data_IF_943141618168
#
_entry.id   IF_943141618168
#
_cell.length_a   1.000
_cell.length_b   1.000
_cell.length_c   1.000
_cell.angle_alpha   90.00
_cell.angle_beta   90.00
_cell.angle_gamma   90.00
#
_symmetry.space_group_name_H-M   'P 1'
#
loop_
_entity.id
_entity.type
_entity.pdbx_description
1 polymer ?
#
# COMPACT_ATOMS: atom_id res chain seq x y z
N UNK A 1 -21.11 -1.80 -6.25
CA UNK A 1 -20.13 -2.65 -5.95
C UNK A 1 -19.08 -2.47 -6.60
N UNK A 2 -18.19 -1.91 -6.14
CA UNK A 2 -17.02 -1.59 -6.22
C UNK A 2 -15.68 -3.07 -6.66
N UNK A 3 -15.42 -2.80 -8.24
CA UNK A 3 -14.85 -3.90 -8.25
C UNK A 3 -13.05 -3.48 -8.57
N UNK A 4 -12.55 -4.39 -7.75
CA UNK A 4 -10.91 -4.03 -7.40
C UNK A 4 -10.07 -5.44 -8.28
N UNK A 5 -8.79 -4.68 -9.20
CA UNK A 5 -8.29 -5.46 -9.83
C UNK A 5 -6.81 -6.09 -9.39
N UNK A 6 -7.23 -7.41 -8.58
CA UNK A 6 -5.89 -7.36 -7.65
C UNK A 6 -4.96 -8.01 -8.90
N UNK A 7 -3.68 -7.26 -8.91
CA UNK A 7 -2.73 -7.51 -9.72
C UNK A 7 -2.12 -8.96 -9.65
N UNK A 8 -1.78 -10.01 -10.39
CA UNK A 8 -0.53 -11.25 -10.64
C UNK A 8 0.21 -11.12 -12.00
N UNK A 9 0.40 -9.81 -12.67
CA UNK A 9 1.30 -9.67 -13.81
C UNK A 9 2.52 -9.54 -13.43
N UNK A 10 3.09 -9.15 -12.01
CA UNK A 10 4.03 -8.96 -11.67
C UNK A 10 4.81 -9.73 -10.78
N UNK A 11 4.28 -11.14 -10.53
CA UNK A 11 4.56 -11.78 -9.63
C UNK A 11 4.06 -11.48 -8.16
N UNK A 12 2.95 -10.82 -8.01
CA UNK A 12 2.32 -10.38 -6.67
C UNK A 12 1.79 -11.48 -5.73
N UNK A 13 2.22 -11.74 -4.27
CA UNK A 13 0.85 -12.16 -3.76
C UNK A 13 -0.37 -11.93 -3.74
N UNK A 14 -1.04 -13.46 -4.14
CA UNK A 14 -2.47 -13.70 -4.71
C UNK A 14 -3.27 -13.65 -3.73
N UNK A 15 -4.53 -12.73 -4.00
CA UNK A 15 -5.48 -12.77 -2.91
C UNK A 15 -5.93 -13.59 -2.48
N UNK A 16 -5.82 -14.83 -3.42
CA UNK A 16 -6.86 -16.57 -3.48
C UNK A 16 -5.30 -17.51 -2.44
N UNK A 17 -4.72 -16.97 -2.05
CA UNK A 17 -3.97 -17.57 -0.92
C UNK A 17 -4.57 -17.51 0.56
N UNK A 18 -5.35 -18.72 0.73
CA UNK A 18 -6.01 -18.87 1.71
C UNK A 18 -5.33 -18.64 2.90
N UNK A 19 -3.58 -19.06 2.95
CA UNK A 19 -3.05 -18.90 4.41
C UNK A 19 -2.34 -17.25 4.72
N UNK A 20 -2.37 -16.70 3.55
CA UNK A 20 -2.17 -14.69 3.77
C UNK A 20 -3.32 -14.30 3.98
N UNK A 21 -4.66 -14.63 3.16
CA UNK A 21 -5.29 -13.50 2.99
C UNK A 21 -7.21 -13.78 2.88
N UNK A 22 -7.34 -14.75 3.32
CA UNK A 22 -8.23 -15.49 3.33
C UNK A 22 -9.84 -14.54 4.60
N UNK A 23 -9.01 -14.03 5.64
CA UNK A 23 -9.85 -12.91 6.29
C UNK A 23 -10.33 -11.43 5.64
N UNK A 24 -9.25 -10.86 4.30
CA UNK A 24 -9.42 -9.82 3.55
C UNK A 24 -10.41 -9.95 2.30
N UNK A 25 -10.53 -10.94 1.96
CA UNK A 25 -11.40 -11.73 1.10
C UNK A 25 -12.68 -12.04 1.34
N UNK A 26 -13.00 -12.34 2.87
CA UNK A 26 -14.56 -12.56 3.49
C UNK A 26 -14.63 -11.05 3.74
N UNK A 27 -13.95 -9.81 4.09
CA UNK A 27 -14.15 -8.73 4.39
C UNK A 27 -14.63 -7.77 4.05
N UNK A 28 -14.20 -7.77 2.36
CA UNK A 28 -14.37 -7.20 1.18
C UNK A 28 -15.54 -7.78 0.75
N UNK A 29 -15.88 -8.94 0.77
CA UNK A 29 -16.90 -9.81 0.23
C UNK A 29 -18.27 -8.80 1.38
N UNK A 30 -18.01 -9.45 2.15
CA UNK A 30 -18.99 -8.51 3.55
C UNK A 30 -19.72 -6.78 3.30
N UNK A 31 -18.30 -6.22 2.58
CA UNK A 31 -18.33 -4.72 2.27
C UNK A 31 -18.43 -4.38 0.83
N UNK A 32 -19.27 -5.30 -0.01
CA UNK A 32 -19.85 -5.29 -1.57
C UNK A 32 -18.56 -4.96 -2.10
N UNK A 33 -17.14 -5.37 -2.09
CA UNK A 33 -15.90 -4.86 -2.94
C UNK A 33 -15.75 -6.63 -3.69
N UNK A 34 -15.99 -6.51 -4.88
CA UNK A 34 -15.76 -7.85 -5.65
C UNK A 34 -14.24 -7.32 -6.29
N UNK A 35 -13.18 -8.89 -5.75
CA UNK A 35 -11.57 -8.28 -6.01
C UNK A 35 -11.51 -9.45 -7.38
N UNK A 36 -10.85 -9.35 -7.44
CA UNK A 36 -10.56 -10.24 -8.66
C UNK A 36 -8.96 -10.37 -9.44
N UNK A 37 -8.66 -11.65 -9.22
CA UNK A 37 -7.26 -11.82 -9.66
C UNK A 37 -6.92 -11.29 -11.58
N UNK A 38 -6.07 -10.63 -11.64
CA UNK A 38 -5.81 -10.34 -12.86
C UNK A 38 -4.22 -9.84 -13.51
N UNK A 39 -4.33 -11.04 -14.57
CA UNK A 39 -2.93 -11.57 -14.92
C UNK A 39 -2.30 -10.81 -16.26
N UNK A 40 -3.38 -9.52 -16.77
CA UNK A 40 -3.44 -8.60 -17.90
C UNK A 40 -3.47 -7.47 -17.24
N UNK A 41 -2.51 -6.58 -17.75
CA UNK A 41 -2.61 -5.29 -17.77
C UNK A 41 -3.55 -4.49 -18.24
N UNK A 42 -3.95 -4.64 -19.15
CA UNK A 42 -4.97 -4.09 -20.32
C UNK A 42 -6.46 -4.16 -19.74
N UNK A 43 -6.46 -5.04 -18.87
CA UNK A 43 -7.36 -5.72 -18.40
C UNK A 43 -8.13 -4.52 -17.34
N UNK A 44 -7.08 -3.61 -16.44
CA UNK A 44 -7.13 -2.72 -15.53
C UNK A 44 -8.02 -1.64 -15.69
N UNK A 45 -7.95 -1.24 -17.13
CA UNK A 45 -9.21 -0.36 -17.32
C UNK A 45 -10.59 -0.88 -16.96
N UNK A 46 -10.75 -1.92 -16.94
CA UNK A 46 -12.40 -2.39 -16.39
C UNK A 46 -12.48 -2.20 -15.30
N UNK A 47 -11.36 -1.90 -14.00
CA UNK A 47 -12.04 -1.65 -12.79
C UNK A 47 -11.48 -0.90 -12.29
N UNK A 48 -12.51 -0.27 -11.22
CA UNK A 48 -12.33 0.95 -10.16
C UNK A 48 -11.19 1.22 -9.31
N UNK A 49 -10.27 -0.07 -9.22
CA UNK A 49 -9.44 0.25 -7.88
C UNK A 49 -7.93 -1.00 -8.67
N UNK A 50 -6.61 -0.95 -8.71
CA UNK A 50 -5.90 -1.58 -8.96
C UNK A 50 -4.79 -1.86 -7.54
N UNK A 51 -4.49 -2.97 -7.55
CA UNK A 51 -3.54 -3.18 -6.27
C UNK A 51 -2.42 -4.02 -6.80
N UNK A 52 -1.41 -3.54 -6.81
CA UNK A 52 -0.09 -4.01 -6.85
C UNK A 52 0.45 -4.58 -5.36
N UNK A 53 0.22 -5.62 -5.16
CA UNK A 53 0.80 -6.41 -3.77
C UNK A 53 1.87 -6.98 -3.51
N UNK A 54 3.04 -6.53 -3.22
CA UNK A 54 4.66 -7.10 -3.25
C UNK A 54 4.96 -7.25 -4.50
N UNK A 55 5.10 -6.31 -5.70
CA UNK A 55 5.23 -6.73 -7.40
C UNK A 55 6.48 -7.19 -7.31
N UNK A 56 7.38 -8.47 -7.72
CA UNK A 56 8.54 -8.84 -8.26
C UNK A 56 9.00 -8.15 -9.23
N UNK A 57 8.56 -8.21 -10.53
CA UNK A 57 8.71 -7.70 -12.11
C UNK A 57 8.73 -6.36 -11.88
N UNK A 58 9.38 -5.55 -12.32
CA UNK A 58 9.86 -4.18 -12.49
C UNK A 58 9.03 -3.91 -13.65
N UNK A 59 8.02 -2.84 -13.67
CA UNK A 59 7.30 -2.12 -14.32
C UNK A 59 7.95 -1.75 -15.24
N UNK A 60 7.45 -1.86 -16.89
CA UNK A 60 8.13 -0.89 -18.02
C UNK A 60 7.89 -0.14 -18.36
N UNK A 61 8.54 0.74 -18.56
CA UNK A 61 7.71 2.22 -18.92
C UNK A 61 6.59 2.23 -19.69
N UNK A 62 5.85 1.51 -20.40
CA UNK A 62 4.71 1.68 -21.40
C UNK A 62 3.80 1.09 -20.03
N UNK A 63 3.76 0.27 -19.22
CA UNK A 63 2.86 -0.22 -18.26
C UNK A 63 2.99 1.22 -17.00
N UNK A 64 3.96 1.89 -17.06
CA UNK A 64 3.84 2.50 -15.96
C UNK A 64 3.63 3.95 -16.70
N UNK A 65 3.61 4.28 -17.89
CA UNK A 65 2.67 5.21 -18.41
C UNK A 65 1.19 4.92 -18.37
N UNK A 66 0.47 3.38 -19.10
CA UNK A 66 -0.47 2.92 -18.66
C UNK A 66 -1.33 3.15 -17.76
N UNK A 67 -0.73 2.92 -16.86
CA UNK A 67 -0.81 3.01 -15.30
C UNK A 67 -1.08 4.68 -14.81
N UNK A 68 -0.44 5.40 -15.35
CA UNK A 68 -0.36 6.90 -15.09
C UNK A 68 -1.84 7.26 -15.66
N UNK A 69 -1.89 6.92 -17.01
CA UNK A 69 -3.07 7.26 -17.64
C UNK A 69 -4.41 6.64 -16.89
N UNK A 70 -3.93 6.07 -16.52
CA UNK A 70 -5.71 5.45 -15.60
C UNK A 70 -5.79 5.91 -14.53
N UNK A 71 -4.87 6.69 -13.64
CA UNK A 71 -4.99 7.52 -12.30
C UNK A 71 -5.78 8.85 -13.17
N UNK A 72 -4.78 9.35 -14.48
CA UNK A 72 -5.57 10.43 -14.60
C UNK A 72 -6.93 9.89 -15.11
N UNK A 73 -7.41 9.02 -15.39
CA UNK A 73 -9.04 8.85 -15.68
C UNK A 73 -9.58 8.66 -14.66
N UNK A 74 -8.97 9.21 -13.14
CA UNK A 74 -9.88 8.76 -12.46
C UNK A 74 -9.79 7.60 -11.21
N UNK A 75 -9.20 6.62 -11.71
CA UNK A 75 -9.00 5.19 -11.28
C UNK A 75 -7.98 5.10 -10.10
N UNK A 76 -8.23 4.75 -8.76
CA UNK A 76 -7.45 4.57 -7.67
C UNK A 76 -6.36 3.29 -7.88
N UNK A 77 -4.67 3.63 -7.96
CA UNK A 77 -4.15 2.43 -8.12
C UNK A 77 -3.19 2.52 -6.71
N UNK A 78 -2.89 1.53 -6.19
CA UNK A 78 -2.33 1.17 -4.71
C UNK A 78 -1.16 0.21 -4.97
N UNK A 79 0.28 0.63 -5.15
CA UNK A 79 1.41 -0.42 -4.72
C UNK A 79 2.08 -0.70 -3.39
N UNK A 80 2.30 -1.81 -2.58
CA UNK A 80 2.79 -1.97 -1.53
C UNK A 80 4.14 -3.07 -1.51
N UNK A 81 4.94 -2.37 -0.84
CA UNK A 81 6.64 -2.86 -1.18
C UNK A 81 6.67 -3.82 0.56
N UNK A 82 7.41 -3.78 0.88
CA UNK A 82 8.20 -4.70 2.05
C UNK A 82 9.81 -3.79 2.44
N UNK A 83 9.90 -4.04 3.75
CA UNK A 83 10.99 -3.72 4.24
C UNK A 83 12.62 -3.97 3.65
N UNK A 84 13.40 -3.67 4.18
CA UNK A 84 14.74 -3.79 3.90
C UNK A 84 15.34 -4.16 2.38
N UNK A 85 14.56 -4.72 1.45
CA UNK A 85 14.65 -4.43 0.29
C UNK A 85 15.71 -5.95 -0.49
N UNK A 86 15.72 -6.68 0.36
CA UNK A 86 17.13 -7.88 0.30
C UNK A 86 16.41 -8.44 -1.38
N UNK A 87 15.59 -8.35 -1.82
CA UNK A 87 14.32 -9.14 -3.07
C UNK A 87 14.21 -8.09 -3.67
N UNK A 88 15.00 -6.55 -3.22
CA UNK A 88 14.62 -5.73 -4.25
C UNK A 88 13.14 -5.19 -4.56
N UNK A 89 12.45 -5.29 -3.62
CA UNK A 89 10.93 -4.72 -4.06
C UNK A 89 11.02 -3.58 -4.03
N UNK A 90 11.54 -2.77 -3.05
CA UNK A 90 11.57 -1.13 -3.08
C UNK A 90 12.27 -0.31 -4.84
N UNK A 91 12.88 -1.35 -5.10
CA UNK A 91 13.67 -0.97 -6.92
C UNK A 91 12.42 -1.20 -7.08
N UNK A 92 11.58 -2.12 -7.34
CA UNK A 92 10.80 -2.80 -8.31
C UNK A 92 9.63 -1.78 -8.72
N UNK A 93 9.21 -1.43 -6.76
CA UNK A 93 8.12 -0.42 -6.61
C UNK A 93 8.25 0.44 -7.30
N UNK A 94 9.61 1.46 -7.13
CA UNK A 94 10.13 2.74 -7.85
C UNK A 94 9.89 2.82 -9.24
N UNK A 95 9.99 1.14 -9.80
CA UNK A 95 9.66 1.84 -11.32
C UNK A 95 8.78 2.25 -11.84
N UNK A 96 7.33 2.19 -11.00
CA UNK A 96 6.16 2.74 -11.40
C UNK A 96 6.49 4.21 -10.42
N UNK A 97 6.34 4.34 -8.51
CA UNK A 97 5.89 4.99 -7.56
C UNK A 97 6.60 5.84 -7.91
N UNK A 98 7.83 6.21 -8.53
CA UNK A 98 8.65 7.46 -8.97
C UNK A 98 8.03 8.29 -9.85
N UNK A 99 6.60 8.18 -10.88
CA UNK A 99 6.12 8.57 -11.61
C UNK A 99 5.26 9.26 -11.03
N UNK A 100 4.74 8.65 -9.71
CA UNK A 100 3.80 9.72 -9.16
C UNK A 100 4.48 10.78 -7.72
N UNK A 101 6.00 10.60 -7.90
CA UNK A 101 6.73 11.28 -7.30
C UNK A 101 6.59 10.65 -5.32
N UNK A 102 6.52 9.48 -5.58
CA UNK A 102 6.50 8.57 -4.39
C UNK A 102 7.79 7.87 -4.60
N UNK A 103 8.63 7.65 -3.93
CA UNK A 103 9.82 6.79 -3.45
C UNK A 103 10.10 5.81 -2.39
N UNK A 104 9.96 4.54 -2.70
CA UNK A 104 10.24 3.20 -1.10
C UNK A 104 11.97 3.54 -1.01
N UNK A 105 12.00 3.77 0.59
CA UNK A 105 13.44 4.18 0.96
C UNK A 105 14.23 2.62 0.79
N UNK A 106 13.83 1.87 0.65
CA UNK A 106 14.05 0.31 1.03
C UNK A 106 14.71 -0.18 2.33
N UNK A 107 14.39 0.88 3.13
CA UNK A 107 14.94 1.21 4.77
C UNK A 107 14.08 0.28 5.60
N UNK A 108 14.82 0.16 7.41
CA UNK A 108 13.74 -0.80 8.09
C UNK A 108 13.55 0.40 9.07
N UNK A 109 12.27 0.07 8.94
CA UNK A 109 11.56 1.11 10.67
C UNK A 109 11.84 -0.04 11.78
N UNK A 110 11.53 0.76 13.21
CA UNK A 110 11.68 -0.25 14.70
C UNK A 110 11.13 1.16 15.40
N UNK A 111 10.43 0.61 15.89
CA UNK A 111 9.87 1.39 17.11
C UNK A 111 9.65 0.07 18.73
N UNK A 112 10.99 0.70 19.89
CA UNK A 112 10.96 0.18 20.72
C UNK A 112 9.84 0.17 22.01
N UNK A 113 8.70 1.46 21.46
CA UNK A 113 8.25 2.01 22.31
C UNK A 113 6.35 1.49 21.59
N UNK A 114 5.99 1.88 20.45
CA UNK A 114 4.78 1.76 20.14
C UNK A 114 4.88 1.05 18.85
N UNK A 115 5.02 -0.60 20.06
CA UNK A 115 4.88 -1.89 18.73
C UNK A 115 3.53 -2.51 19.15
N UNK A 116 3.39 -3.94 18.29
CA UNK A 116 2.88 -5.11 18.98
C UNK A 116 3.50 -5.86 19.85
N UNK A 117 3.22 -6.28 20.60
CA UNK A 117 3.62 -7.58 21.17
C UNK A 117 5.35 -7.63 21.55
N UNK A 118 5.99 -6.56 21.90
CA UNK A 118 7.11 -5.78 22.18
C UNK A 118 8.46 -6.32 21.47
N UNK A 119 7.61 -6.59 19.88
CA UNK A 119 8.65 -6.79 18.56
C UNK A 119 8.16 -5.55 17.88
N UNK A 120 9.88 -5.17 18.13
CA UNK A 120 9.84 -3.94 17.40
C UNK A 120 9.83 -3.51 15.65
N UNK A 121 9.41 -4.73 15.05
CA UNK A 121 9.56 -4.47 13.61
C UNK A 121 7.47 -4.40 13.82
N UNK A 122 6.97 -4.51 14.18
CA UNK A 122 5.54 -4.32 14.27
C UNK A 122 5.15 -3.02 14.61
N UNK A 123 5.23 -2.03 13.84
CA UNK A 123 5.01 -0.80 14.13
C UNK A 123 3.35 -0.71 14.28
N UNK A 124 3.69 -0.07 15.70
CA UNK A 124 2.17 0.57 15.59
C UNK A 124 1.89 2.09 16.14
N UNK A 125 0.88 3.11 15.49
CA UNK A 125 0.62 4.23 15.55
C UNK A 125 -0.33 4.84 14.73
N UNK A 126 -0.96 5.81 15.70
CA UNK A 126 -2.10 6.87 15.56
C UNK A 126 -1.81 8.38 14.70
N UNK A 127 -0.60 8.20 14.26
CA UNK A 127 0.05 9.37 13.16
C UNK A 127 -0.52 9.54 12.08
N UNK A 128 -1.67 9.51 11.78
CA UNK A 128 -2.71 9.70 10.61
C UNK A 128 -3.41 10.47 10.00
N UNK A 129 -3.48 10.66 8.61
CA UNK A 129 -3.46 11.78 7.46
C UNK A 129 -4.37 11.39 6.81
N UNK A 130 -5.13 12.53 6.14
CA UNK A 130 -6.31 12.11 5.07
C UNK A 130 -6.85 10.59 5.16
N UNK A 131 -6.93 10.24 6.55
CA UNK A 131 -8.32 9.21 6.52
C UNK A 131 -9.28 9.15 6.65
N UNK A 132 -10.67 8.73 6.81
CA UNK A 132 -12.09 8.34 7.18
C UNK A 132 -11.45 8.31 8.76
N UNK A 133 -12.45 9.02 10.00
CA UNK A 133 -12.43 9.23 11.18
C UNK A 133 -12.39 7.83 12.08
N UNK A 134 -12.85 7.32 11.23
CA UNK A 134 -13.04 5.24 12.21
C UNK A 134 -11.71 4.58 12.18
N UNK A 135 -10.78 5.39 10.82
CA UNK A 135 -9.10 4.92 11.13
C UNK A 135 -8.33 5.54 11.97
N UNK A 136 -8.29 4.72 13.64
CA UNK A 136 -7.67 5.69 14.44
C UNK A 136 -6.09 5.84 14.90
N UNK A 137 -5.95 4.13 14.21
CA UNK A 137 -4.85 3.22 15.04
C UNK A 137 -4.91 2.35 14.26
N UNK A 138 -3.29 1.94 13.74
CA UNK A 138 -3.13 0.23 13.16
C UNK A 138 -1.68 -0.41 13.10
N UNK A 139 -1.53 -1.14 12.73
CA UNK A 139 -0.34 -1.61 13.31
C UNK A 139 0.26 -2.13 11.60
N UNK A 140 1.51 -1.57 11.11
CA UNK A 140 2.72 -1.80 10.21
C UNK A 140 3.63 -2.98 10.36
N UNK A 141 3.22 -4.00 9.66
CA UNK A 141 4.41 -5.22 9.80
C UNK A 141 5.77 -5.07 9.58
N UNK A 142 6.55 -5.14 9.59
CA UNK A 142 7.77 -4.67 8.74
C UNK A 142 7.75 -4.01 7.71
N UNK A 143 7.40 -2.35 7.78
CA UNK A 143 7.65 -1.67 6.88
C UNK A 143 8.63 -0.42 6.09
N UNK A 144 8.84 -0.16 5.49
CA UNK A 144 9.69 0.41 4.53
C UNK A 144 9.15 2.64 4.31
N UNK A 145 10.22 3.22 4.75
CA UNK A 145 9.81 4.25 5.01
C UNK A 145 9.51 5.00 3.15
N UNK A 146 8.83 6.04 3.29
CA UNK A 146 8.76 6.45 1.65
C UNK A 146 9.39 8.01 1.91
N UNK A 147 9.88 8.04 0.76
CA UNK A 147 9.92 9.82 0.57
C UNK A 147 9.00 10.66 -0.29
N UNK A 148 8.83 11.49 -0.29
CA UNK A 148 7.65 12.05 -1.34
C UNK A 148 8.44 13.55 -1.86
N UNK A 149 8.57 13.48 -3.66
CA UNK A 149 8.94 14.27 -4.47
C UNK A 149 8.28 15.96 -5.16
N UNK A 150 6.92 15.44 -4.53
CA UNK A 150 5.87 16.26 -5.38
C UNK A 150 5.09 16.97 -4.18
N UNK A 151 4.44 17.98 -4.66
CA UNK A 151 3.60 18.53 -3.80
C UNK A 151 1.98 18.18 -3.72
N UNK A 152 1.77 17.66 -5.08
CA UNK A 152 0.53 16.85 -5.11
C UNK A 152 0.61 15.09 -4.04
N UNK A 153 1.48 15.06 -3.75
CA UNK A 153 1.51 13.88 -2.73
C UNK A 153 1.24 14.37 -1.11
N UNK A 154 0.51 13.24 -0.24
CA UNK A 154 0.32 13.40 0.44
C UNK A 154 0.47 12.70 1.44
N UNK A 155 1.03 13.02 3.04
CA UNK A 155 0.93 11.68 3.73
C UNK A 155 -0.22 11.06 4.35
N UNK A 156 -0.34 9.58 4.53
CA UNK A 156 -1.08 8.86 4.98
C UNK A 156 -1.14 8.80 6.55
N UNK A 157 0.23 7.76 6.53
CA UNK A 157 0.55 7.39 7.86
C UNK A 157 1.51 7.45 8.13
N UNK A 158 1.92 8.28 8.99
CA UNK A 158 3.72 8.35 10.18
C UNK A 158 3.80 7.03 10.83
N UNK A 159 5.14 6.97 11.20
CA UNK A 159 5.49 6.60 12.42
C UNK A 159 5.50 7.33 13.71
N UNK A 160 5.04 6.93 15.48
CA UNK A 160 5.40 7.81 15.97
C UNK A 160 6.41 8.97 16.18
N UNK A 161 6.50 9.54 16.90
CA UNK A 161 7.70 10.17 17.09
C UNK A 161 9.20 9.23 18.02
N UNK A 162 8.67 8.31 18.36
CA UNK A 162 9.27 7.32 18.68
C UNK A 162 9.85 6.43 17.98
N UNK A 163 9.18 6.10 16.51
CA UNK A 163 9.47 5.70 15.41
C UNK A 163 11.62 5.65 14.96
N UNK A 164 12.02 4.65 14.23
CA UNK A 164 13.53 5.16 13.99
C UNK A 164 13.56 4.58 12.45
N UNK A 165 13.79 5.00 11.63
CA UNK A 165 14.43 5.16 10.35
C UNK A 165 15.92 5.32 10.16
N UNK A 166 16.48 4.14 9.51
CA UNK A 166 18.07 4.81 9.18
C UNK A 166 17.93 5.85 8.06
N UNK A 167 18.87 7.03 9.28
CA UNK A 167 19.20 8.03 8.09
C UNK A 167 17.63 9.02 8.38
N UNK A 168 16.72 8.86 8.86
CA UNK A 168 15.67 9.75 8.31
C UNK A 168 15.29 10.31 9.33
N UNK A 169 14.78 11.61 9.09
CA UNK A 169 14.32 13.07 10.55
C UNK A 169 12.22 12.56 10.30
N UNK A 170 11.97 11.79 9.27
CA UNK A 170 10.29 11.26 8.81
C UNK A 170 9.85 10.85 8.83
N UNK A 171 9.34 9.79 9.66
CA UNK A 171 8.90 8.18 9.07
C UNK A 171 7.46 8.28 8.43
N UNK A 172 7.53 8.77 7.42
CA UNK A 172 6.55 8.16 6.22
C UNK A 172 6.70 6.63 5.93
N UNK A 173 5.51 6.52 6.29
CA UNK A 173 4.88 4.75 5.78
C UNK A 173 4.00 4.79 4.75
N UNK A 174 2.98 5.65 4.77
CA UNK A 174 1.88 5.53 3.66
C UNK A 174 1.78 6.81 3.46
N UNK A 175 1.76 6.67 1.75
CA UNK A 175 1.42 8.52 1.16
C UNK A 175 0.23 8.32 -0.31
N UNK A 176 -0.18 9.28 -0.65
CA UNK A 176 -1.04 9.59 -1.30
C UNK A 176 -0.90 10.25 -2.74
N UNK A 177 -0.76 10.37 -3.83
CA UNK A 177 -0.83 11.07 -5.16
C UNK A 177 -2.30 11.58 -5.09
N UNK A 178 -2.73 12.21 -5.59
CA UNK A 178 -4.12 12.94 -5.88
C UNK A 178 -3.79 13.78 -7.21
N UNK A 179 -4.47 13.49 -7.95
CA UNK A 179 -4.76 13.68 -9.65
C UNK A 179 -5.74 14.67 -9.47
N UNK A 180 -6.22 16.17 -10.35
CA UNK A 180 -7.10 16.91 -10.14
C UNK A 180 -8.10 15.89 -11.12
N UNK A 181 -8.30 15.19 -11.30
CA UNK A 181 -9.82 14.09 -11.64
C UNK A 181 -10.33 13.80 -10.82
N UNK A 182 -9.31 13.34 -9.75
CA UNK A 182 -9.74 12.53 -8.06
C UNK A 182 -9.27 11.23 -7.99
N UNK A 183 -8.42 10.88 -9.18
CA UNK A 183 -7.81 9.44 -9.35
C UNK A 183 -6.40 9.49 -8.65
N UNK A 184 -6.01 8.99 -7.94
CA UNK A 184 -4.95 8.62 -6.66
C UNK A 184 -4.05 7.31 -7.19
N UNK A 185 -2.88 7.43 -6.80
CA UNK A 185 -2.05 6.26 -6.52
C UNK A 185 -1.35 6.50 -5.06
N UNK A 186 -1.57 5.33 -4.24
CA UNK A 186 -1.50 5.40 -3.18
C UNK A 186 -0.02 4.65 -2.78
N UNK A 187 1.15 5.11 -2.02
CA UNK A 187 2.14 3.56 -1.67
C UNK A 187 1.71 3.47 0.06
N UNK A 188 2.12 2.19 0.11
CA UNK A 188 2.52 1.59 1.49
C UNK A 188 4.10 0.94 1.64
N UNK A 189 5.04 1.38 2.79
CA UNK A 189 5.89 0.68 3.10
C UNK A 189 5.91 -0.63 3.19
N UNK A 190 4.78 -1.10 3.82
CA UNK A 190 4.09 -2.53 3.81
C UNK A 190 2.75 -3.48 2.99
N UNK A 191 3.10 -4.66 2.83
CA UNK A 191 2.09 -5.32 2.11
C UNK A 191 1.25 -6.43 2.74
N UNK A 192 1.82 -6.45 4.19
CA UNK A 192 1.41 -7.62 5.07
C UNK A 192 0.17 -6.86 6.02
N UNK A 193 0.42 -5.83 6.69
CA UNK A 193 -0.83 -4.98 6.84
C UNK A 193 -2.48 -5.90 7.05
N UNK A 194 -2.84 -6.07 6.07
CA UNK A 194 -3.67 -6.72 5.74
C UNK A 194 -4.05 -8.19 5.62
N UNK A 195 -2.68 -8.86 5.92
CA UNK A 195 -2.79 -10.18 6.13
C UNK A 195 -3.56 -10.71 7.06
N UNK A 196 -3.87 -12.50 7.30
CA UNK A 196 -4.70 -13.04 8.26
C UNK A 196 -4.10 -12.69 9.91
N UNK A 197 -2.74 -12.22 10.15
CA UNK A 197 -2.34 -12.12 10.69
C UNK A 197 -2.46 -11.02 11.49
N UNK A 198 -2.54 -9.58 10.64
CA UNK A 198 -2.33 -8.45 11.25
C UNK A 198 -3.93 -7.54 11.20
N UNK A 199 -4.82 -8.46 9.99
CA UNK A 199 -5.60 -7.23 9.44
C UNK A 199 -7.07 -7.15 10.55
N UNK A 200 -7.11 -8.33 11.80
CA UNK A 200 -7.82 -7.89 13.00
C UNK A 200 -7.29 -6.89 14.09
N UNK A 201 -6.08 -7.19 13.58
CA UNK A 201 -5.57 -5.36 14.68
C UNK A 201 -5.42 -4.53 14.81
N UNK A 202 -6.09 -3.46 15.86
CA UNK A 202 -6.40 -2.33 15.08
C UNK A 202 -7.18 -1.77 15.02
N UNK A 203 -7.26 -0.84 13.45
CA UNK A 203 -7.99 -0.36 12.28
C UNK A 203 -7.89 -1.14 11.25
N UNK A 204 -6.94 -1.89 11.05
CA UNK A 204 -6.34 -2.31 10.08
C UNK A 204 -7.17 -3.19 8.61
N UNK A 205 -8.31 -3.53 9.92
CA UNK A 205 -9.76 -3.99 8.20
C UNK A 205 -10.02 -2.92 7.65
N UNK A 206 -10.04 -1.87 8.47
CA UNK A 206 -10.79 -0.65 8.31
C UNK A 206 -10.09 0.16 7.03
N UNK A 207 -8.45 0.04 7.52
CA UNK A 207 -7.70 0.52 6.52
C UNK A 207 -7.41 -0.13 5.07
N UNK A 208 -7.30 -1.42 5.27
CA UNK A 208 -7.76 -2.55 4.06
C UNK A 208 -8.71 -1.93 3.05
N UNK A 209 -10.09 -1.94 4.02
CA UNK A 209 -11.60 -1.49 3.43
C UNK A 209 -11.61 -0.64 2.20
N UNK A 210 -10.87 0.79 3.45
CA UNK A 210 -11.11 2.18 2.90
C UNK A 210 -9.73 1.88 1.54
N UNK A 211 -8.84 1.33 1.38
CA UNK A 211 -7.62 1.58 0.43
C UNK A 211 -8.34 0.56 -1.17
N UNK A 212 -8.84 -0.45 -1.00
CA UNK A 212 -9.68 -1.00 -2.24
C UNK A 212 -10.49 0.11 -2.45
N UNK A 213 -11.20 0.89 -1.75
CA UNK A 213 -12.12 1.73 -2.24
C UNK A 213 -12.48 2.87 -2.51
N UNK A 214 -11.10 3.62 -2.53
CA UNK A 214 -10.71 4.90 -1.96
C UNK A 214 -10.60 5.66 -3.38
#
# INVERSE_FOLDING_TARGET
MRKVAWSVAHQEFIISDHYYFSKLQRYAKEAGIHIEEVDQIEKFSEYDSIVFNYPEIPFTPEEADFIEDLVKKGKTVGIFGYYKNEDRIADTCNTLSERFGIHFNGDIVIDNINNYENDNLLIVTSDLYNLPDNIKKVMLACTDTLTTRKPEVRPLIHGEDTAEASNREEVLLFAEYVHPSGGKFIAGGTCVFWDNYSIDLYNNKELSLNLLTR
#
